data_IF_715972476413
#
_entry.id   IF_715972476413
#
_cell.length_a   1.000
_cell.length_b   1.000
_cell.length_c   1.000
_cell.angle_alpha   90.00
_cell.angle_beta   90.00
_cell.angle_gamma   90.00
#
_symmetry.space_group_name_H-M   'P 1'
#
loop_
_entity.id
_entity.type
_entity.pdbx_description
1 polymer ?
#
# COMPACT_ATOMS: atom_id res chain seq x y z
N UNK A 1 -10.23 34.32 -5.23
CA UNK A 1 -9.28 33.35 -4.72
C UNK A 1 -10.34 31.44 -5.44
N UNK A 2 -9.22 30.71 -5.86
CA UNK A 2 -9.88 29.43 -5.30
C UNK A 2 -10.40 28.64 -3.91
N UNK A 3 -11.64 28.32 -4.46
CA UNK A 3 -12.35 27.92 -3.10
C UNK A 3 -11.85 26.12 -2.98
N UNK A 4 -11.05 25.64 -2.31
CA UNK A 4 -11.28 24.50 -1.57
C UNK A 4 -11.78 23.32 -0.66
N UNK A 5 -12.21 22.49 -1.31
CA UNK A 5 -13.05 21.58 -0.52
C UNK A 5 -12.40 20.03 -0.46
N UNK A 6 -12.92 19.30 0.38
CA UNK A 6 -12.37 18.35 1.25
C UNK A 6 -13.73 17.19 1.26
N UNK A 7 -14.17 16.06 1.12
CA UNK A 7 -15.02 15.21 0.94
C UNK A 7 -14.12 14.21 1.55
N UNK A 8 -14.71 13.59 2.65
CA UNK A 8 -13.99 12.32 3.25
C UNK A 8 -15.54 11.04 2.89
N UNK A 9 -14.90 9.91 2.30
CA UNK A 9 -15.84 8.87 2.04
C UNK A 9 -15.69 6.99 2.60
N UNK A 10 -16.16 6.46 3.11
CA UNK A 10 -15.75 5.27 3.46
C UNK A 10 -16.92 4.28 3.05
N UNK A 11 -16.31 3.01 2.90
CA UNK A 11 -17.17 1.75 2.98
C UNK A 11 -16.34 0.36 3.54
N UNK A 12 -17.09 -0.22 4.11
CA UNK A 12 -17.09 -1.81 4.20
C UNK A 12 -16.57 -2.73 3.19
N UNK A 13 -15.55 -3.22 3.36
CA UNK A 13 -14.92 -4.14 2.73
C UNK A 13 -14.51 -5.53 3.04
N UNK A 14 -15.20 -5.72 4.29
CA UNK A 14 -15.23 -6.62 5.03
C UNK A 14 -15.41 -7.94 4.12
N UNK A 15 -14.52 -9.44 3.86
CA UNK A 15 -15.00 -10.55 3.39
C UNK A 15 -16.15 -11.29 4.19
N UNK A 16 -17.24 -11.74 3.18
CA UNK A 16 -17.76 -12.95 4.03
C UNK A 16 -17.12 -13.96 4.25
N UNK A 17 -17.72 -15.13 5.45
CA UNK A 17 -17.30 -16.74 5.66
C UNK A 17 -17.03 -16.89 4.70
N UNK A 18 -15.55 -17.46 4.68
CA UNK A 18 -15.53 -18.87 3.35
C UNK A 18 -14.69 -17.79 2.40
N UNK A 19 -14.50 -16.82 1.97
CA UNK A 19 -14.08 -15.75 1.14
C UNK A 19 -12.61 -16.41 1.29
N UNK A 20 -11.62 -16.45 -0.01
CA UNK A 20 -10.38 -16.70 0.34
C UNK A 20 -9.70 -15.77 0.95
N UNK A 21 -8.55 -15.82 1.64
CA UNK A 21 -7.50 -14.51 2.19
C UNK A 21 -6.12 -14.69 1.58
N UNK A 22 -5.27 -13.15 1.53
CA UNK A 22 -3.88 -13.32 0.95
C UNK A 22 -3.66 -14.25 -0.26
N UNK A 23 -4.85 -13.95 -1.38
CA UNK A 23 -4.45 -14.63 -2.43
C UNK A 23 -4.88 -16.52 -2.73
N UNK A 24 -5.57 -17.13 -1.36
CA UNK A 24 -5.86 -18.50 -1.40
C UNK A 24 -4.58 -18.87 -1.02
N UNK A 25 -3.49 -18.14 -0.32
CA UNK A 25 -2.24 -18.88 0.60
C UNK A 25 -2.43 -19.04 1.92
N UNK A 26 -3.63 -18.66 2.39
CA UNK A 26 -3.87 -18.96 3.83
C UNK A 26 -5.69 -19.17 4.18
N UNK A 27 -5.80 -19.98 5.29
CA UNK A 27 -7.16 -20.68 5.26
C UNK A 27 -8.05 -19.62 5.27
N UNK A 28 -9.56 -19.72 4.65
CA UNK A 28 -10.35 -18.70 3.87
C UNK A 28 -10.69 -17.92 5.70
N UNK A 29 -11.76 -17.05 4.87
CA UNK A 29 -12.34 -16.06 6.15
C UNK A 29 -13.24 -17.32 6.86
N UNK A 30 -13.43 -17.35 8.38
CA UNK A 30 -13.70 -17.69 9.58
C UNK A 30 -14.29 -17.48 10.14
N UNK A 31 -13.84 -15.74 10.26
CA UNK A 31 -14.66 -14.93 11.57
C UNK A 31 -13.99 -13.72 10.90
N UNK A 32 -14.53 -12.78 11.97
CA UNK A 32 -13.84 -11.31 11.81
C UNK A 32 -13.56 -11.08 13.35
N UNK A 33 -12.59 -10.40 13.14
CA UNK A 33 -11.56 -9.54 14.68
C UNK A 33 -11.88 -8.12 14.41
N UNK A 34 -11.93 -7.74 13.22
CA UNK A 34 -12.33 -6.31 13.21
C UNK A 34 -12.70 -5.92 11.44
N UNK A 35 -13.22 -4.95 11.24
CA UNK A 35 -13.83 -4.88 10.05
C UNK A 35 -12.69 -4.32 9.05
N UNK A 36 -13.18 -4.53 7.83
CA UNK A 36 -12.05 -4.22 6.59
C UNK A 36 -12.94 -2.34 6.05
N UNK A 37 -11.89 -1.59 6.35
CA UNK A 37 -11.95 -0.45 5.38
C UNK A 37 -11.36 0.49 4.26
N UNK A 38 -12.72 0.36 2.98
CA UNK A 38 -11.64 1.36 2.09
C UNK A 38 -12.25 2.86 2.82
N UNK A 39 -11.13 3.51 2.71
CA UNK A 39 -11.34 5.07 3.42
C UNK A 39 -10.55 6.00 2.55
N UNK A 40 -11.05 7.21 1.75
CA UNK A 40 -10.54 7.89 0.94
C UNK A 40 -10.98 9.77 1.17
N UNK A 41 -9.79 10.18 0.47
CA UNK A 41 -10.73 11.83 0.67
C UNK A 41 -10.84 12.36 -0.99
N UNK A 42 -11.85 13.02 -1.31
CA UNK A 42 -12.11 13.69 -2.80
C UNK A 42 -11.35 14.99 -2.43
N UNK A 43 -10.33 15.77 -2.96
CA UNK A 43 -10.03 17.03 -3.11
C UNK A 43 -10.72 17.76 -4.60
N UNK A 44 -11.38 18.99 -3.91
CA UNK A 44 -11.75 19.92 -5.01
C UNK A 44 -11.48 21.22 -5.16
N UNK A 45 -11.56 21.57 -6.56
CA UNK A 45 -11.25 23.20 -6.24
C UNK A 45 -10.04 23.35 -7.13
N UNK A 46 -9.13 22.37 -7.56
CA UNK A 46 -8.24 22.23 -8.53
C UNK A 46 -8.90 22.19 -10.28
N UNK A 47 -8.14 21.47 -11.15
CA UNK A 47 -8.21 21.48 -12.31
C UNK A 47 -9.46 20.20 -12.06
N UNK A 48 -9.15 19.45 -11.49
CA UNK A 48 -9.86 17.56 -11.58
C UNK A 48 -10.14 17.11 -10.21
N UNK A 49 -11.21 16.81 -9.90
CA UNK A 49 -10.93 16.20 -8.66
C UNK A 49 -9.62 15.44 -8.17
N UNK A 50 -9.15 14.88 -7.29
CA UNK A 50 -8.26 14.47 -6.79
C UNK A 50 -8.91 13.12 -5.87
N UNK A 51 -8.55 11.89 -6.29
CA UNK A 51 -9.32 10.78 -5.31
C UNK A 51 -8.18 10.21 -4.37
N UNK A 52 -7.55 10.40 -3.34
CA UNK A 52 -6.91 9.33 -2.79
C UNK A 52 -8.01 8.17 -1.70
N UNK A 53 -7.35 7.08 -2.15
CA UNK A 53 -7.96 5.92 -1.54
C UNK A 53 -7.12 4.78 -0.45
N UNK A 54 -7.52 4.34 0.30
CA UNK A 54 -6.79 3.63 1.49
C UNK A 54 -7.50 2.10 1.33
N UNK A 55 -7.47 0.91 1.16
CA UNK A 55 -8.03 -0.19 1.19
C UNK A 55 -7.50 -1.27 1.92
N UNK A 56 -8.04 -2.08 3.21
CA UNK A 56 -7.45 -2.43 4.28
C UNK A 56 -7.45 -3.54 3.48
N UNK A 57 -7.11 -4.14 2.08
CA UNK A 57 -6.95 -5.15 1.54
C UNK A 57 -5.13 -5.72 1.11
N UNK A 58 -5.10 -6.71 1.21
CA UNK A 58 -3.58 -7.07 1.05
C UNK A 58 -2.71 -6.90 -0.35
N UNK A 59 -3.54 -6.98 -1.46
CA UNK A 59 -3.62 -5.99 -2.73
C UNK A 59 -4.50 -5.82 -3.49
N UNK A 60 -4.59 -5.24 -4.48
CA UNK A 60 -5.51 -4.79 -5.59
C UNK A 60 -4.40 -5.39 -7.05
N UNK A 61 -3.96 -6.31 -7.44
CA UNK A 61 -3.49 -5.91 -8.99
C UNK A 61 -4.08 -6.16 -10.08
N UNK A 62 -3.41 -5.75 -11.36
CA UNK A 62 -3.96 -5.69 -13.05
C UNK A 62 -5.16 -5.07 -12.57
N UNK A 63 -5.89 -5.69 -13.88
CA UNK A 63 -7.69 -5.25 -13.94
C UNK A 63 -8.25 -4.95 -12.65
N UNK A 64 -7.77 -5.76 -11.92
CA UNK A 64 -8.89 -5.42 -10.20
C UNK A 64 -8.46 -3.79 -9.73
N UNK A 65 -7.00 -3.11 -9.88
CA UNK A 65 -6.94 -2.16 -9.87
C UNK A 65 -7.58 -1.17 -10.72
N UNK A 66 -7.54 -1.10 -11.87
CA UNK A 66 -8.21 -0.67 -12.77
C UNK A 66 -9.49 -0.26 -12.67
N UNK A 67 -10.43 -1.50 -12.47
CA UNK A 67 -11.34 -0.76 -12.03
C UNK A 67 -11.81 -0.24 -10.56
N UNK A 68 -11.22 0.01 -9.63
CA UNK A 68 -11.18 0.20 -8.94
C UNK A 68 -11.51 1.62 -8.81
N UNK A 69 -9.93 2.15 -9.61
CA UNK A 69 -9.38 3.55 -10.45
C UNK A 69 -10.90 3.95 -11.16
N UNK A 70 -11.17 3.68 -12.10
CA UNK A 70 -12.21 3.49 -13.29
C UNK A 70 -13.68 4.20 -12.87
N UNK A 71 -14.18 2.94 -11.56
CA UNK A 71 -15.46 3.39 -10.42
C UNK A 71 -14.75 4.98 -9.52
N UNK A 72 -14.19 4.82 -9.07
CA UNK A 72 -14.06 6.26 -8.29
C UNK A 72 -13.93 7.31 -9.30
N UNK A 73 -13.04 7.18 -10.24
CA UNK A 73 -12.89 8.47 -11.06
C UNK A 73 -14.41 8.58 -11.84
N UNK A 74 -15.14 7.81 -11.66
CA UNK A 74 -16.63 8.15 -12.13
C UNK A 74 -17.15 8.95 -11.89
N UNK A 75 -16.91 8.15 -10.00
CA UNK A 75 -18.12 8.90 -8.97
C UNK A 75 -17.31 9.84 -8.68
N UNK A 76 -16.43 10.62 -8.54
CA UNK A 76 -15.53 11.75 -8.17
C UNK A 76 -15.92 12.94 -9.73
N UNK A 77 -16.54 12.42 -10.73
CA UNK A 77 -16.40 13.04 -12.04
C UNK A 77 -14.84 13.66 -12.62
N UNK A 78 -14.31 12.60 -12.51
CA UNK A 78 -12.79 12.84 -12.84
C UNK A 78 -12.37 11.75 -13.84
N UNK A 79 -10.76 11.32 -14.44
CA UNK A 79 -9.92 10.75 -14.70
C UNK A 79 -9.08 9.59 -14.00
N UNK A 80 -9.15 8.00 -14.58
CA UNK A 80 -8.38 6.96 -13.84
C UNK A 80 -6.94 7.82 -13.20
N UNK A 81 -6.38 8.34 -13.72
CA UNK A 81 -5.18 9.30 -13.76
C UNK A 81 -5.12 10.31 -12.36
N UNK A 82 -6.56 10.83 -12.23
CA UNK A 82 -6.20 11.57 -11.36
C UNK A 82 -6.74 10.96 -9.96
N UNK A 83 -7.29 9.50 -9.78
CA UNK A 83 -7.15 8.59 -8.21
C UNK A 83 -6.08 7.88 -8.01
N UNK A 84 -5.67 7.92 -6.85
CA UNK A 84 -4.46 6.95 -6.55
C UNK A 84 -5.29 6.01 -5.36
N UNK A 85 -5.16 4.58 -5.75
CA UNK A 85 -5.53 3.19 -4.64
C UNK A 85 -4.65 2.59 -4.26
N UNK A 86 -4.56 2.96 -2.73
CA UNK A 86 -3.18 1.90 -2.45
C UNK A 86 -4.06 1.09 -1.34
N UNK A 87 -3.35 -0.39 -1.49
CA UNK A 87 -3.45 -0.92 -0.19
C UNK A 87 -2.60 -0.69 1.03
N UNK A 88 -3.46 -1.34 2.16
CA UNK A 88 -2.46 -0.74 3.55
C UNK A 88 -1.73 -2.46 3.71
N UNK A 89 -2.39 -3.13 3.16
CA UNK A 89 -1.39 -4.54 3.17
C UNK A 89 -1.57 -5.44 4.32
N UNK A 90 -2.34 -5.50 5.04
CA UNK A 90 -2.47 -6.50 6.29
C UNK A 90 -2.82 -8.08 5.30
N UNK A 91 -2.73 -9.29 6.36
CA UNK A 91 -2.69 -11.04 5.52
C UNK A 91 -3.40 -11.50 5.18
N UNK A 92 -4.30 -10.81 6.66
CA UNK A 92 -6.10 -11.43 6.89
C UNK A 92 -6.95 -10.99 6.45
N UNK A 93 -6.33 -10.75 5.11
CA UNK A 93 -7.45 -9.80 4.34
C UNK A 93 -7.84 -10.34 2.92
N UNK A 94 -8.63 -10.06 1.43
CA UNK A 94 -8.58 -10.10 0.18
C UNK A 94 -7.42 -9.69 -0.29
N UNK A 95 -6.72 -10.51 -1.17
CA UNK A 95 -6.56 -9.85 -2.39
C UNK A 95 -6.60 -10.13 -3.67
N UNK A 96 -6.92 -9.17 -4.51
CA UNK A 96 -7.76 -9.22 -5.84
C UNK A 96 -6.75 -9.08 -6.95
N UNK A 97 -7.21 -10.22 -7.90
CA UNK A 97 -7.10 -9.79 -9.09
C UNK A 97 -7.75 -10.82 -10.34
N UNK A 98 -8.57 -9.98 -11.09
CA UNK A 98 -9.63 -10.41 -11.56
C UNK A 98 -9.26 -11.27 -12.73
N UNK A 99 -7.96 -11.27 -13.40
CA UNK A 99 -7.67 -11.95 -14.96
C UNK A 99 -6.60 -12.86 -14.00
N UNK A 100 -6.22 -13.18 -12.91
CA UNK A 100 -5.57 -14.50 -12.20
C UNK A 100 -6.58 -15.65 -11.96
N UNK A 101 -7.59 -14.78 -11.32
CA UNK A 101 -9.04 -15.42 -10.98
C UNK A 101 -10.33 -16.20 -12.24
N UNK A 102 -9.78 -15.31 -12.82
CA UNK A 102 -10.59 -16.13 -14.82
C UNK A 102 -9.28 -17.37 -14.80
N UNK A 103 -8.08 -17.26 -14.57
CA UNK A 103 -7.15 -18.51 -14.81
C UNK A 103 -7.52 -19.42 -14.29
N UNK A 104 -7.27 -19.50 -12.91
CA UNK A 104 -7.89 -19.86 -11.65
C UNK A 104 -8.95 -20.74 -11.90
N UNK A 105 -9.94 -20.35 -12.29
CA UNK A 105 -11.47 -20.90 -12.21
C UNK A 105 -11.35 -21.55 -13.73
N UNK A 106 -10.82 -21.43 -14.93
CA UNK A 106 -10.78 -22.25 -16.45
C UNK A 106 -9.58 -23.10 -15.82
N UNK A 107 -8.65 -23.07 -14.93
CA UNK A 107 -7.40 -24.11 -15.27
C UNK A 107 -8.56 -24.99 -13.30
N UNK A 108 -9.60 -24.99 -12.86
CA UNK A 108 -10.00 -25.63 -11.88
C UNK A 108 -9.25 -25.23 -10.81
N UNK A 109 -8.59 -24.59 -10.16
CA UNK A 109 -7.73 -24.58 -9.04
C UNK A 109 -8.66 -23.92 -8.13
N UNK A 110 -7.85 -23.92 -6.70
CA UNK A 110 -8.81 -22.92 -5.73
C UNK A 110 -9.36 -21.32 -6.17
N UNK A 111 -10.00 -21.11 -5.72
CA UNK A 111 -10.43 -19.70 -6.08
C UNK A 111 -9.38 -19.35 -5.02
N UNK A 112 -8.93 -17.64 -5.78
CA UNK A 112 -8.16 -16.66 -4.96
C UNK A 112 -9.42 -15.51 -4.72
N UNK A 113 -10.36 -15.29 -5.43
CA UNK A 113 -11.13 -14.35 -5.34
C UNK A 113 -12.52 -14.36 -5.39
N UNK A 114 -13.66 -14.08 -4.97
CA UNK A 114 -15.02 -13.84 -5.11
C UNK A 114 -15.36 -12.61 -5.89
N UNK A 115 -15.51 -12.78 -6.95
CA UNK A 115 -15.62 -12.19 -8.14
C UNK A 115 -16.43 -11.31 -8.35
N UNK A 116 -17.65 -11.52 -7.48
CA UNK A 116 -18.88 -10.68 -7.25
C UNK A 116 -18.49 -10.18 -5.79
N UNK A 117 -18.25 -10.76 -4.79
CA UNK A 117 -18.12 -10.08 -3.50
C UNK A 117 -17.16 -8.58 -4.12
N UNK A 118 -15.79 -8.68 -4.38
CA UNK A 118 -14.93 -7.97 -5.78
C UNK A 118 -15.84 -7.05 -6.00
N UNK A 119 -16.53 -7.01 -7.21
CA UNK A 119 -17.44 -5.99 -7.77
C UNK A 119 -18.66 -5.16 -6.90
N UNK A 120 -19.12 -5.91 -6.06
CA UNK A 120 -20.17 -5.57 -4.78
C UNK A 120 -19.31 -4.12 -3.65
N UNK A 121 -18.02 -4.02 -3.88
CA UNK A 121 -16.91 -3.82 -3.18
C UNK A 121 -16.58 -2.30 -3.93
N UNK A 122 -16.12 -2.99 -5.08
CA UNK A 122 -16.02 -1.38 -6.23
C UNK A 122 -17.03 -0.55 -6.30
N UNK A 123 -18.51 -1.46 -6.42
CA UNK A 123 -19.82 -0.66 -6.65
C UNK A 123 -20.15 0.38 -4.66
N UNK A 124 -20.07 -0.37 -4.53
CA UNK A 124 -20.40 0.77 -2.51
C UNK A 124 -19.39 1.43 -2.58
N UNK A 125 -17.85 0.94 -2.85
CA UNK A 125 -16.88 2.72 -2.73
C UNK A 125 -16.80 3.65 -3.78
N UNK A 126 -17.82 3.20 -4.60
CA UNK A 126 -18.19 3.97 -5.95
C UNK A 126 -19.33 4.98 -5.29
N UNK A 127 -20.66 4.47 -4.44
CA UNK A 127 -21.23 4.79 -4.46
C UNK A 127 -21.00 6.29 -2.85
N UNK A 128 -19.85 5.50 -2.01
CA UNK A 128 -19.64 6.08 -1.03
C UNK A 128 -19.34 7.57 -1.51
N UNK A 129 -18.59 7.64 -2.23
CA UNK A 129 -17.68 8.63 -3.27
C UNK A 129 -18.70 10.25 -3.56
N UNK A 130 -20.00 9.25 -4.50
CA UNK A 130 -20.67 10.20 -4.94
C UNK A 130 -21.76 10.72 -3.51
N UNK A 131 -21.85 10.14 -2.45
CA UNK A 131 -22.65 10.36 -1.10
C UNK A 131 -22.07 11.31 -0.39
N UNK A 132 -20.82 11.12 -0.40
CA UNK A 132 -19.62 12.43 -0.02
C UNK A 132 -19.56 13.86 -0.59
N UNK A 133 -19.55 13.59 -2.13
CA UNK A 133 -19.16 14.90 -2.81
C UNK A 133 -19.83 15.98 -2.49
N UNK A 134 -21.64 15.86 -2.46
CA UNK A 134 -22.83 16.93 -1.18
C UNK A 134 -22.33 17.47 0.18
N UNK A 135 -21.01 16.90 0.52
CA UNK A 135 -20.95 16.61 2.14
C UNK A 135 -19.60 17.39 1.82
N UNK A 136 -19.04 18.24 0.62
CA UNK A 136 -17.65 18.57 1.06
C UNK A 136 -17.30 19.70 2.11
N UNK A 137 -16.68 19.35 3.08
CA UNK A 137 -16.18 21.22 3.71
C UNK A 137 -14.92 22.11 3.16
N UNK A 138 -15.22 23.06 3.19
CA UNK A 138 -14.09 24.25 3.12
C UNK A 138 -13.09 23.81 3.37
N UNK A 139 -11.75 23.62 2.86
CA UNK A 139 -10.20 23.17 3.46
C UNK A 139 -9.54 24.29 3.37
N UNK A 140 -8.88 25.29 4.19
CA UNK A 140 -8.04 26.28 4.17
C UNK A 140 -6.49 26.72 4.52
N UNK A 141 -6.45 24.72 5.50
CA UNK A 141 -5.72 24.96 5.52
C UNK A 141 -4.27 23.13 5.23
N UNK A 142 -3.18 23.13 5.03
CA UNK A 142 -2.80 22.14 5.15
C UNK A 142 -1.43 21.61 6.33
N UNK A 143 -1.76 20.81 7.66
CA UNK A 143 -0.76 20.57 8.03
C UNK A 143 0.05 19.35 7.46
N UNK A 144 1.21 19.49 8.35
CA UNK A 144 2.16 17.90 8.18
C UNK A 144 2.97 18.23 9.80
N UNK A 145 3.38 16.54 10.20
CA UNK A 145 4.25 16.37 11.33
C UNK A 145 4.67 14.95 10.95
N UNK A 146 5.35 14.74 12.16
CA UNK A 146 6.36 13.31 11.88
C UNK A 146 6.76 13.54 13.14
N UNK A 147 6.83 12.12 13.31
CA UNK A 147 7.06 11.48 14.93
C UNK A 147 7.61 10.16 14.72
N UNK A 148 8.96 9.52 15.51
CA UNK A 148 9.65 8.33 15.20
C UNK A 148 8.58 7.02 15.70
N UNK A 149 8.75 6.24 15.44
CA UNK A 149 7.84 5.16 15.67
C UNK A 149 8.90 3.99 16.19
N UNK A 150 8.64 3.79 17.79
CA UNK A 150 9.76 3.24 18.18
C UNK A 150 9.42 1.68 18.36
N UNK A 151 10.41 0.72 17.77
CA UNK A 151 10.07 -1.05 18.12
C UNK A 151 9.11 -1.49 17.67
N UNK A 152 8.95 -1.24 15.71
CA UNK A 152 8.25 -1.80 15.15
C UNK A 152 9.00 -2.05 13.76
N UNK A 153 9.20 -1.56 13.03
CA UNK A 153 10.29 -1.92 12.00
C UNK A 153 11.29 -2.60 11.83
N UNK A 154 11.70 -3.42 11.05
CA UNK A 154 12.98 -3.54 11.41
C UNK A 154 13.11 -4.44 9.29
N UNK A 155 14.61 -4.36 9.07
CA UNK A 155 14.47 -4.66 8.04
C UNK A 155 14.54 -6.09 7.73
N UNK A 156 14.12 -7.12 6.97
CA UNK A 156 14.07 -7.86 6.81
C UNK A 156 15.35 -8.65 6.58
N UNK A 157 15.92 -8.02 5.50
CA UNK A 157 17.21 -8.60 4.79
C UNK A 157 18.90 -8.46 6.22
N UNK A 158 18.96 -9.39 6.75
CA UNK A 158 20.02 -9.47 7.90
C UNK A 158 21.24 -10.38 7.18
N UNK A 159 21.78 -9.15 6.47
CA UNK A 159 23.34 -9.72 5.63
C UNK A 159 24.23 -9.98 6.87
N UNK A 160 25.07 -11.42 5.99
CA UNK A 160 26.30 -11.89 6.70
C UNK A 160 27.49 -11.34 6.05
N UNK A 161 28.54 -11.36 6.36
CA UNK A 161 30.04 -10.64 6.01
C UNK A 161 30.30 -10.63 4.89
N UNK A 162 29.67 -11.82 4.23
CA UNK A 162 29.72 -12.10 2.73
C UNK A 162 28.72 -10.82 1.96
N UNK A 163 27.92 -10.40 2.84
CA UNK A 163 27.33 -9.03 1.56
C UNK A 163 26.14 -9.68 1.24
N UNK A 164 25.90 -11.33 1.50
CA UNK A 164 24.51 -11.74 1.53
C UNK A 164 23.92 -11.77 2.18
N UNK A 165 22.44 -12.44 1.96
CA UNK A 165 21.31 -12.65 3.06
C UNK A 165 21.97 -13.56 3.61
N UNK A 166 21.79 -13.52 5.15
CA UNK A 166 22.23 -14.77 5.96
C UNK A 166 21.08 -15.25 6.84
N UNK A 167 20.06 -14.59 7.07
CA UNK A 167 18.69 -14.41 7.67
C UNK A 167 17.41 -13.69 6.97
N UNK A 168 16.28 -13.98 6.86
CA UNK A 168 14.98 -13.30 6.38
C UNK A 168 14.68 -13.14 7.71
N UNK A 169 14.34 -11.97 8.25
CA UNK A 169 13.80 -11.82 9.53
C UNK A 169 11.95 -11.41 8.84
N UNK A 170 11.67 -12.53 9.13
CA UNK A 170 9.78 -12.55 8.35
C UNK A 170 9.21 -11.85 9.41
N UNK A 171 7.75 -11.91 8.74
CA UNK A 171 7.05 -10.54 9.75
C UNK A 171 6.71 -11.11 11.64
N UNK A 172 6.93 -12.43 11.79
CA UNK A 172 7.36 -13.13 13.06
C UNK A 172 8.42 -13.96 13.38
N UNK A 173 9.32 -13.64 14.12
CA UNK A 173 10.48 -14.31 14.03
C UNK A 173 11.12 -14.93 15.13
N UNK A 174 11.31 -16.02 14.78
CA UNK A 174 11.52 -17.04 16.30
C UNK A 174 13.09 -17.32 16.65
N UNK A 175 13.79 -17.26 15.27
CA UNK A 175 15.41 -17.06 15.18
C UNK A 175 16.04 -15.91 16.77
N UNK A 176 16.61 -16.20 17.55
CA UNK A 176 17.21 -15.58 18.11
C UNK A 176 18.12 -14.60 17.33
N UNK A 177 19.38 -15.17 16.57
CA UNK A 177 20.57 -14.36 16.34
C UNK A 177 19.62 -12.97 15.20
N UNK A 178 18.56 -13.55 14.56
CA UNK A 178 17.57 -12.58 13.41
C UNK A 178 17.08 -11.42 14.14
N UNK A 179 16.54 -12.21 15.64
CA UNK A 179 15.74 -11.22 16.31
C UNK A 179 17.06 -10.26 17.00
N UNK A 180 18.05 -10.91 17.32
CA UNK A 180 19.54 -9.96 17.93
C UNK A 180 20.13 -8.76 17.31
N UNK A 181 20.20 -8.71 15.62
CA UNK A 181 20.43 -8.36 14.56
C UNK A 181 20.17 -6.82 14.83
N UNK A 182 20.92 -5.85 14.47
CA UNK A 182 20.24 -4.13 14.11
C UNK A 182 19.02 -4.34 13.28
N UNK A 183 17.99 -3.20 13.56
CA UNK A 183 17.20 -2.82 12.30
C UNK A 183 17.36 -3.09 11.08
N UNK A 184 18.61 -2.62 11.16
CA UNK A 184 18.88 -2.48 9.71
C UNK A 184 18.18 -0.95 8.93
N UNK A 185 18.69 -0.89 7.93
CA UNK A 185 18.06 -0.15 7.18
C UNK A 185 16.72 0.02 6.63
N UNK A 186 15.76 0.84 7.50
CA UNK A 186 14.70 1.26 7.67
C UNK A 186 14.37 3.28 7.56
N UNK A 187 13.26 3.20 7.49
CA UNK A 187 12.64 4.86 7.74
C UNK A 187 11.78 4.73 9.20
N UNK A 188 12.34 4.97 10.02
CA UNK A 188 11.91 5.15 11.44
C UNK A 188 10.71 6.03 12.05
N UNK A 189 10.32 6.62 10.87
CA UNK A 189 9.17 8.15 10.81
C UNK A 189 8.02 7.57 10.27
N UNK A 190 7.15 7.95 10.72
CA UNK A 190 5.65 8.30 10.49
C UNK A 190 5.03 9.43 10.12
N UNK A 191 4.97 9.46 9.42
CA UNK A 191 4.71 11.19 8.91
C UNK A 191 3.14 11.10 8.59
N UNK A 192 2.46 12.11 8.74
CA UNK A 192 1.30 12.89 8.49
C UNK A 192 1.08 13.66 8.41
N UNK A 193 -0.33 13.80 6.90
CA UNK A 193 -0.40 14.93 6.16
C UNK A 193 -2.10 15.18 6.36
N UNK A 194 -2.01 16.75 7.10
CA UNK A 194 -3.56 16.82 7.55
C UNK A 194 -4.51 17.99 6.71
N UNK A 195 -5.42 17.52 7.01
CA UNK A 195 -6.69 18.85 6.41
C UNK A 195 -7.42 19.59 7.19
N UNK A 196 -7.75 20.67 6.71
CA UNK A 196 -8.20 21.64 8.11
C UNK A 196 -9.26 22.93 7.41
N UNK A 197 -10.62 23.54 8.22
CA UNK A 197 -11.16 24.78 7.75
C UNK A 197 -10.49 25.63 9.47
N UNK A 198 -9.77 26.66 8.94
CA UNK A 198 -9.29 27.39 10.07
C UNK A 198 -8.66 26.16 11.38
N UNK A 199 -9.00 26.22 12.62
CA UNK A 199 -8.82 25.29 13.36
C UNK A 199 -9.68 24.14 13.54
N UNK A 200 -10.59 23.60 12.58
CA UNK A 200 -11.27 22.64 12.95
C UNK A 200 -10.72 21.31 12.14
N UNK A 201 -10.41 20.64 12.63
CA UNK A 201 -9.80 19.48 11.34
C UNK A 201 -10.06 18.66 10.85
N UNK A 202 -10.50 18.32 9.40
CA UNK A 202 -11.22 17.63 8.69
C UNK A 202 -10.65 15.74 8.16
N UNK A 203 -9.47 15.96 8.32
CA UNK A 203 -8.98 14.53 8.16
C UNK A 203 -7.29 14.45 8.23
N UNK A 204 -7.28 13.49 8.47
CA UNK A 204 -5.35 13.30 8.79
C UNK A 204 -4.75 11.39 8.36
N UNK A 205 -4.28 11.98 7.15
CA UNK A 205 -3.30 10.97 6.20
C UNK A 205 -2.29 10.42 6.95
N UNK A 206 -1.84 8.99 7.03
CA UNK A 206 -0.88 8.96 8.04
C UNK A 206 0.36 7.82 7.04
N UNK A 207 1.66 8.05 7.22
CA UNK A 207 2.32 6.67 6.29
C UNK A 207 3.26 6.47 7.21
N UNK A 208 3.44 5.01 7.13
CA UNK A 208 5.02 4.15 7.83
C UNK A 208 5.34 3.40 7.02
N UNK A 209 6.37 2.97 6.95
CA UNK A 209 6.87 2.01 6.07
C UNK A 209 7.00 0.67 7.34
N UNK A 210 6.45 -0.46 7.30
CA UNK A 210 6.43 -1.62 7.56
C UNK A 210 5.05 -2.51 7.48
N UNK A 211 5.52 -3.51 6.61
CA UNK A 211 4.34 -5.17 6.75
C UNK A 211 3.60 -4.81 7.70
N UNK A 212 2.27 -4.77 7.43
CA UNK A 212 1.24 -4.95 8.63
C UNK A 212 0.82 -6.26 9.15
N UNK A 213 1.96 -7.22 9.39
CA UNK A 213 1.58 -8.10 9.85
C UNK A 213 1.94 -8.57 10.80
N UNK A 214 1.25 -8.96 11.64
CA UNK A 214 1.71 -9.39 13.66
C UNK A 214 1.49 -10.72 13.58
N UNK A 215 0.48 -11.31 13.67
CA UNK A 215 0.25 -12.89 13.34
C UNK A 215 -0.79 -13.49 12.06
N UNK A 216 -1.06 -14.17 11.37
CA UNK A 216 -2.09 -14.16 10.30
C UNK A 216 -2.04 -16.15 9.84
N UNK A 217 -2.93 -16.18 8.84
CA UNK A 217 -2.98 -17.45 8.51
C UNK A 217 -4.39 -17.99 8.75
N UNK A 218 -4.88 -18.09 10.03
CA UNK A 218 -5.86 -18.31 11.13
C UNK A 218 -7.11 -18.40 10.34
N UNK A 219 -7.49 -17.63 9.10
CA UNK A 219 -8.46 -16.85 8.94
C UNK A 219 -9.56 -15.81 9.43
N UNK A 220 -8.48 -15.43 10.45
CA UNK A 220 -9.34 -14.55 11.57
C UNK A 220 -9.24 -13.27 10.58
N UNK A 221 -10.19 -12.64 9.80
CA UNK A 221 -10.16 -11.33 9.64
C UNK A 221 -10.13 -9.88 10.18
N UNK A 222 -8.81 -8.77 9.80
CA UNK A 222 -8.60 -8.54 10.37
C UNK A 222 -7.43 -7.14 9.78
N UNK A 223 -7.55 -5.91 10.01
CA UNK A 223 -7.17 -4.73 9.29
C UNK A 223 -5.53 -4.55 10.23
N UNK A 224 -5.06 -5.60 11.00
CA UNK A 224 -3.93 -5.71 12.03
C UNK A 224 -3.92 -4.56 12.06
N UNK A 225 -2.38 -4.31 12.78
CA UNK A 225 -1.81 -3.44 14.10
C UNK A 225 -1.52 -1.62 13.41
N UNK A 226 -1.92 -1.90 11.97
CA UNK A 226 -2.19 -0.43 11.22
C UNK A 226 -3.47 0.24 11.36
N UNK A 227 -4.26 -1.14 10.64
CA UNK A 227 -5.96 -0.32 10.37
C UNK A 227 -6.57 -0.41 12.45
N UNK A 228 -5.95 -0.82 13.51
CA UNK A 228 -6.09 -0.92 14.62
C UNK A 228 -6.05 0.46 15.03
N UNK A 229 -4.60 1.08 14.97
CA UNK A 229 -3.79 2.25 15.44
C UNK A 229 -4.96 3.04 15.04
N UNK A 230 -5.41 3.34 13.46
CA UNK A 230 -5.79 4.35 12.77
C UNK A 230 -6.99 4.39 13.20
N UNK A 231 -8.23 3.52 13.41
CA UNK A 231 -9.00 3.22 14.53
C UNK A 231 -9.01 4.41 15.76
N UNK A 232 -8.12 3.54 16.53
CA UNK A 232 -8.53 3.99 17.49
C UNK A 232 -8.17 5.63 17.91
N UNK A 233 -6.83 5.64 16.82
CA UNK A 233 -6.98 7.28 16.67
C UNK A 233 -8.33 7.79 16.64
N UNK A 234 -9.06 7.74 15.40
CA UNK A 234 -10.33 8.03 15.12
C UNK A 234 -11.11 8.14 16.27
N UNK A 235 -11.50 7.02 16.98
CA UNK A 235 -12.50 6.97 18.12
C UNK A 235 -12.23 8.04 19.72
N UNK A 236 -10.73 8.46 19.58
CA UNK A 236 -10.49 9.42 20.40
C UNK A 236 -10.70 11.05 19.89
N UNK A 237 -10.21 11.39 18.93
CA UNK A 237 -10.62 12.44 18.24
C UNK A 237 -11.70 12.70 17.35
N UNK A 238 -12.52 12.08 16.98
CA UNK A 238 -13.48 12.10 16.19
C UNK A 238 -13.23 12.79 14.93
N UNK A 239 -12.10 12.53 14.77
CA UNK A 239 -11.66 12.95 13.09
C UNK A 239 -11.30 12.05 12.12
N UNK A 240 -11.50 12.23 11.18
CA UNK A 240 -11.33 11.30 10.11
C UNK A 240 -9.84 10.73 9.65
N UNK A 241 -10.00 9.45 9.95
CA UNK A 241 -8.40 8.95 9.98
C UNK A 241 -8.01 8.13 8.49
N UNK A 242 -7.10 8.65 8.00
CA UNK A 242 -6.31 7.34 7.09
C UNK A 242 -5.01 6.72 7.20
N UNK A 243 -5.10 5.51 6.88
CA UNK A 243 -3.65 5.06 7.19
C UNK A 243 -3.02 4.32 5.63
N UNK A 244 -2.18 4.93 5.10
CA UNK A 244 -1.22 4.15 4.27
C UNK A 244 0.13 3.92 4.47
N UNK A 245 0.24 2.43 3.89
CA UNK A 245 1.80 2.38 3.99
C UNK A 245 2.75 2.39 3.33
N UNK A 246 3.71 2.71 3.70
CA UNK A 246 5.14 3.43 3.13
C UNK A 246 5.38 2.24 2.48
N UNK A 247 6.61 2.43 1.78
CA UNK A 247 7.46 1.61 0.97
C UNK A 247 8.21 0.62 2.07
N UNK A 248 7.09 -0.78 2.14
CA UNK A 248 7.24 -1.63 3.26
C UNK A 248 8.12 -2.85 2.54
N UNK A 249 8.07 -2.85 1.40
CA UNK A 249 8.58 -4.12 0.77
C UNK A 249 9.48 -4.77 1.31
N UNK A 250 10.32 -4.63 1.92
CA UNK A 250 11.66 -5.19 2.81
C UNK A 250 12.12 -5.13 4.24
N UNK A 251 10.34 -4.36 4.49
CA UNK A 251 10.59 -3.94 6.25
C UNK A 251 9.14 -4.83 7.20
N UNK A 252 9.94 -5.35 8.02
CA UNK A 252 8.50 -5.78 8.74
C UNK A 252 8.55 -5.72 10.56
N UNK A 253 7.61 -6.27 11.26
CA UNK A 253 8.10 -6.29 12.31
C UNK A 253 8.62 -7.16 13.39
N UNK A 254 9.37 -7.93 12.28
CA UNK A 254 9.93 -9.43 12.98
C UNK A 254 10.97 -8.85 13.81
N UNK A 255 11.51 -8.01 14.54
CA UNK A 255 12.97 -7.65 15.01
C UNK A 255 11.97 -8.06 16.53
N UNK A 256 10.39 -7.54 16.36
CA UNK A 256 10.05 -6.98 17.76
C UNK A 256 8.51 -7.82 18.17
N UNK A 257 8.38 -9.14 16.89
CA UNK A 257 7.20 -9.66 17.12
C UNK A 257 7.79 -11.37 16.68
N UNK A 258 7.33 -12.16 17.81
CA UNK A 258 7.03 -13.60 17.28
C UNK A 258 5.90 -14.28 17.22
N UNK A 259 5.20 -13.65 16.72
CA UNK A 259 3.72 -14.50 16.14
C UNK A 259 3.00 -14.31 17.27
N UNK A 260 3.04 -13.91 18.77
CA UNK A 260 2.22 -14.04 19.65
C UNK A 260 1.18 -13.01 19.44
N UNK A 261 -0.15 -13.81 19.67
CA UNK A 261 -1.40 -12.79 19.45
C UNK A 261 -1.56 -11.32 20.14
N UNK A 262 -0.43 -10.66 21.96
CA UNK A 262 -0.90 -10.19 21.93
C UNK A 262 -0.16 -8.89 21.53
N UNK A 263 0.96 -9.29 20.61
CA UNK A 263 2.05 -8.31 19.94
C UNK A 263 1.25 -7.37 18.91
N UNK A 264 -0.23 -8.06 18.35
CA UNK A 264 -1.08 -7.44 17.31
C UNK A 264 -1.80 -5.72 18.13
N UNK A 265 -1.73 -6.00 19.98
CA UNK A 265 -2.04 -4.86 20.61
C UNK A 265 -0.71 -3.73 20.63
N UNK A 266 0.06 -4.68 20.86
CA UNK A 266 1.29 -3.77 21.53
C UNK A 266 1.86 -3.03 20.08
N UNK A 267 2.07 -3.46 18.77
CA UNK A 267 2.07 -2.98 17.95
C UNK A 267 1.06 -1.95 17.26
N UNK A 268 -0.09 -1.88 17.54
CA UNK A 268 -0.81 -1.04 17.65
C UNK A 268 -0.58 0.22 18.12
N UNK A 269 -0.51 -0.09 19.30
CA UNK A 269 -0.27 0.85 20.40
C UNK A 269 0.84 1.97 20.02
N UNK A 270 2.44 1.32 20.12
CA UNK A 270 3.15 1.66 19.33
C UNK A 270 2.84 2.97 17.89
N UNK A 271 2.52 2.01 16.73
CA UNK A 271 1.82 2.89 15.54
C UNK A 271 0.71 4.22 16.33
N UNK A 272 0.17 3.98 16.95
CA UNK A 272 -1.34 5.08 17.79
C UNK A 272 -0.34 5.95 18.48
N UNK A 273 0.85 5.76 19.23
CA UNK A 273 1.59 6.93 20.16
C UNK A 273 2.47 7.88 19.36
N UNK A 274 2.84 6.88 17.58
CA UNK A 274 3.39 7.99 16.74
C UNK A 274 2.65 8.58 16.03
N UNK A 275 1.05 8.37 15.87
CA UNK A 275 0.21 9.16 15.19
C UNK A 275 -0.11 10.05 16.15
N UNK A 276 -0.12 10.24 17.45
CA UNK A 276 -0.68 11.17 18.32
C UNK A 276 0.36 12.08 18.63
N UNK A 277 1.76 11.27 18.61
CA UNK A 277 3.09 12.56 18.78
C UNK A 277 2.76 13.10 17.37
N UNK A 278 3.06 13.04 16.51
CA UNK A 278 3.10 13.78 14.90
C UNK A 278 1.74 14.63 14.69
N UNK A 279 0.56 14.41 15.41
CA UNK A 279 -0.69 15.34 15.44
C UNK A 279 0.13 16.13 16.26
N UNK A 280 0.52 16.36 17.60
CA UNK A 280 1.19 16.91 18.19
C UNK A 280 2.46 18.44 17.88
N UNK A 281 3.09 17.71 16.86
CA UNK A 281 4.11 18.01 15.83
C UNK A 281 3.77 19.13 14.55
N UNK A 282 2.35 19.07 14.67
CA UNK A 282 1.82 19.25 13.14
C UNK A 282 1.97 20.83 13.30
N UNK A 283 2.41 20.91 12.00
CA UNK A 283 2.60 23.07 11.41
C UNK A 283 1.95 22.76 10.07
N UNK A 284 0.92 23.34 10.56
CA UNK A 284 -0.43 23.85 9.76
C UNK A 284 0.09 25.12 8.82
N UNK A 285 -0.13 24.88 7.71
CA UNK A 285 0.16 26.29 6.82
C UNK A 285 -1.07 26.87 5.65
N UNK A 286 -1.68 27.63 5.55
CA UNK A 286 -2.45 27.93 4.17
C UNK A 286 -2.19 27.90 3.11
N UNK A 287 -3.80 27.13 2.90
CA UNK A 287 -3.39 26.11 1.66
C UNK A 287 -3.74 27.45 0.29
N UNK A 288 -2.62 27.25 -0.52
CA UNK A 288 -2.89 28.02 -1.99
C UNK A 288 -2.71 27.04 -3.11
N UNK A 289 -2.89 25.75 -3.16
CA UNK A 289 -3.43 25.35 -3.79
C UNK A 289 -2.62 23.95 -4.17
N UNK A 290 -3.04 22.92 -4.88
CA UNK A 290 -2.07 22.40 -5.48
C UNK A 290 -1.98 21.74 -6.62
N UNK A 291 -1.05 20.68 -7.32
CA UNK A 291 -0.88 20.49 -8.23
C UNK A 291 -0.73 18.51 -8.43
N UNK A 292 -1.32 18.30 -9.17
CA UNK A 292 -1.45 16.35 -9.71
C UNK A 292 -0.44 16.37 -10.95
N UNK A 293 0.26 15.72 -10.81
CA UNK A 293 1.21 15.36 -11.69
C UNK A 293 1.86 13.61 -11.74
N UNK A 294 1.77 12.56 -12.80
CA UNK A 294 2.16 11.88 -12.74
C UNK A 294 2.63 11.18 -14.46
N UNK A 295 3.55 10.31 -14.26
CA UNK A 295 4.38 9.65 -15.63
C UNK A 295 3.96 7.96 -15.28
N UNK A 296 3.41 7.93 -16.80
CA UNK A 296 2.94 6.55 -16.88
C UNK A 296 5.00 5.66 -16.69
N UNK A 297 4.89 4.34 -16.46
CA UNK A 297 5.87 3.74 -16.33
C UNK A 297 5.64 2.23 -16.87
N UNK A 298 6.47 1.58 -17.34
CA UNK A 298 6.79 0.07 -18.42
C UNK A 298 7.59 -0.46 -17.56
N UNK A 299 7.43 -1.97 -16.60
CA UNK A 299 8.21 -2.53 -15.93
C UNK A 299 8.42 -3.59 -16.74
N UNK A 300 9.98 -3.99 -16.87
CA UNK A 300 10.85 -4.95 -17.71
C UNK A 300 10.38 -5.73 -16.87
N UNK A 301 10.13 -7.50 -17.18
CA UNK A 301 9.51 -8.78 -16.79
C UNK A 301 10.87 -9.25 -16.29
N UNK A 302 10.81 -10.49 -15.22
CA UNK A 302 12.12 -11.24 -15.96
C UNK A 302 12.14 -11.86 -16.69
N UNK A 303 13.62 -12.24 -17.15
CA UNK A 303 13.82 -13.04 -18.74
C UNK A 303 14.25 -14.53 -17.84
N UNK A 304 14.29 -15.02 -16.85
CA UNK A 304 14.74 -16.40 -16.09
C UNK A 304 13.12 -17.43 -16.50
N UNK A 305 13.68 -18.38 -17.30
CA UNK A 305 12.66 -19.48 -18.04
C UNK A 305 11.33 -19.50 -16.48
N UNK A 306 11.62 -19.41 -15.51
CA UNK A 306 10.74 -19.99 -14.34
C UNK A 306 9.77 -18.65 -14.20
N UNK A 307 10.23 -17.31 -15.17
CA UNK A 307 9.04 -16.16 -15.10
C UNK A 307 8.57 -16.33 -16.73
N UNK A 308 8.40 -17.11 -17.43
CA UNK A 308 7.72 -17.12 -18.74
C UNK A 308 6.68 -17.49 -18.44
N UNK A 309 5.31 -17.34 -19.08
CA UNK A 309 4.40 -17.41 -19.31
C UNK A 309 3.85 -19.22 -19.52
N UNK A 310 5.12 -19.80 -20.10
CA UNK A 310 4.84 -20.94 -20.33
C UNK A 310 4.86 -21.97 -19.48
N UNK A 311 5.98 -21.43 -18.46
CA UNK A 311 6.32 -22.70 -17.55
C UNK A 311 4.92 -22.28 -16.25
N UNK A 312 4.98 -21.10 -16.33
CA UNK A 312 3.56 -20.85 -15.21
C UNK A 312 2.21 -21.61 -15.47
N UNK A 313 2.10 -21.62 -17.20
CA UNK A 313 0.60 -22.39 -17.32
C UNK A 313 0.58 -23.97 -17.00
N UNK A 314 2.04 -24.43 -16.91
CA UNK A 314 2.23 -25.95 -16.57
C UNK A 314 2.32 -25.47 -15.32
N UNK A 315 2.20 -24.84 -14.06
CA UNK A 315 2.23 -24.81 -12.69
C UNK A 315 0.56 -25.07 -12.86
N UNK A 316 0.40 -23.92 -12.89
CA UNK A 316 -1.38 -23.87 -13.20
C UNK A 316 -2.15 -24.74 -13.11
N UNK A 317 -2.15 -25.62 -14.56
CA UNK A 317 -2.90 -26.59 -14.83
C UNK A 317 -2.37 -28.23 -13.75
N UNK A 318 -1.11 -28.13 -13.30
CA UNK A 318 -1.03 -28.70 -12.57
C UNK A 318 -1.42 -29.24 -11.78
N UNK A 319 -2.87 -30.22 -11.51
CA UNK A 319 -3.58 -30.31 -10.34
C UNK A 319 -2.98 -30.99 -9.47
N UNK A 320 -1.28 -31.37 -9.10
CA UNK A 320 -0.79 -32.05 -7.82
C UNK A 320 0.12 -30.77 -7.01
N UNK A 321 0.29 -29.73 -8.11
CA UNK A 321 0.84 -28.83 -7.34
C UNK A 321 -0.10 -27.86 -6.29
N UNK A 322 0.61 -27.24 -4.91
CA UNK A 322 -0.51 -27.11 -4.19
C UNK A 322 -0.91 -25.71 -5.00
N UNK A 323 -2.37 -25.35 -4.46
CA UNK A 323 -3.03 -24.46 -4.72
C UNK A 323 -2.55 -23.08 -4.75
N UNK A 324 -1.57 -22.68 -3.46
CA UNK A 324 -0.80 -21.88 -3.50
C UNK A 324 -0.16 -21.44 -4.60
N UNK A 325 1.24 -22.21 -5.26
CA UNK A 325 1.82 -22.45 -6.62
C UNK A 325 0.68 -22.19 -7.78
N UNK A 326 -0.36 -22.73 -7.76
CA UNK A 326 -1.15 -22.24 -8.82
C UNK A 326 -1.72 -20.96 -8.98
N UNK A 327 -2.00 -20.28 -7.97
CA UNK A 327 -2.56 -18.96 -7.59
C UNK A 327 -1.46 -18.30 -7.89
N UNK A 328 -0.17 -18.64 -7.87
CA UNK A 328 1.16 -17.53 -7.97
C UNK A 328 1.15 -17.28 -9.50
N UNK A 329 0.86 -18.90 -10.30
CA UNK A 329 1.78 -18.75 -11.70
C UNK A 329 0.22 -18.22 -12.33
N UNK A 330 -1.09 -17.96 -11.86
CA UNK A 330 -2.07 -17.24 -12.39
C UNK A 330 -1.74 -15.89 -12.49
N UNK A 331 -1.63 -15.27 -11.49
CA UNK A 331 -0.89 -14.27 -10.60
C UNK A 331 0.12 -13.50 -11.94
N UNK A 332 1.59 -14.10 -12.12
CA UNK A 332 2.16 -14.26 -12.60
C UNK A 332 1.71 -14.25 -14.37
N UNK A 333 0.99 -14.70 -14.84
CA UNK A 333 0.58 -15.06 -16.07
C UNK A 333 -0.40 -13.80 -16.54
N UNK A 334 -1.57 -13.10 -15.41
CA UNK A 334 -1.98 -12.06 -15.42
C UNK A 334 -1.18 -10.88 -15.87
N UNK A 335 -0.04 -10.92 -14.66
CA UNK A 335 1.17 -9.63 -14.71
C UNK A 335 1.50 -9.95 -16.40
N UNK A 336 2.07 -11.16 -17.00
CA UNK A 336 2.98 -11.03 -18.39
C UNK A 336 1.71 -10.81 -19.31
N UNK A 337 0.63 -10.57 -19.09
CA UNK A 337 -0.04 -10.18 -20.44
C UNK A 337 -0.29 -8.75 -20.49
N UNK A 338 -0.65 -8.28 -19.27
CA UNK A 338 -0.79 -6.51 -19.07
C UNK A 338 0.85 -5.47 -19.35
N UNK A 339 1.70 -6.27 -19.25
CA UNK A 339 3.04 -5.36 -20.05
C UNK A 339 2.42 -4.32 -20.52
N UNK A 340 1.67 -4.35 -21.68
CA UNK A 340 1.83 -3.36 -22.34
C UNK A 340 1.00 -2.24 -22.16
N UNK A 341 0.54 -2.02 -20.66
CA UNK A 341 -0.29 -1.17 -20.22
C UNK A 341 0.83 -0.54 -18.96
N UNK A 342 1.24 0.92 -19.13
CA UNK A 342 1.82 1.53 -17.91
C UNK A 342 1.57 1.42 -16.97
N UNK A 343 2.23 1.80 -15.83
CA UNK A 343 1.73 2.07 -14.46
C UNK A 343 2.03 3.27 -14.42
N UNK A 344 0.96 4.15 -13.37
CA UNK A 344 0.82 5.57 -13.73
C UNK A 344 1.59 5.73 -12.15
N UNK A 345 2.49 6.67 -12.10
CA UNK A 345 3.40 6.81 -10.52
C UNK A 345 3.28 8.43 -10.72
N UNK A 346 2.66 8.95 -9.41
CA UNK A 346 2.00 10.17 -9.07
C UNK A 346 2.36 10.42 -8.06
N UNK A 347 2.66 12.18 -7.94
CA UNK A 347 2.64 13.11 -6.75
C UNK A 347 1.76 14.56 -6.93
N UNK A 348 1.06 14.57 -5.94
CA UNK A 348 0.54 15.14 -5.15
C UNK A 348 1.67 16.71 -4.93
N UNK A 349 1.57 17.53 -5.28
CA UNK A 349 2.37 18.49 -4.76
C UNK A 349 1.40 19.99 -3.91
N UNK A 350 1.25 20.46 -2.61
CA UNK A 350 0.57 21.52 -2.44
C UNK A 350 1.65 22.44 -2.60
N UNK A 351 0.97 23.82 -3.44
CA UNK A 351 1.85 24.77 -3.80
C UNK A 351 2.09 25.38 -2.89
N UNK A 352 3.54 26.08 -3.14
CA UNK A 352 4.11 26.97 -1.82
C UNK A 352 4.58 26.70 -0.43
N UNK A 353 4.01 25.54 -0.28
CA UNK A 353 4.53 24.62 1.42
C UNK A 353 5.19 23.78 1.07
N UNK A 354 6.03 23.38 -0.08
CA UNK A 354 7.15 22.12 -0.16
C UNK A 354 6.49 20.97 0.72
N UNK A 355 5.76 21.16 0.19
CA UNK A 355 4.59 19.22 1.26
C UNK A 355 4.06 18.44 -0.51
N UNK A 356 4.91 17.42 -0.70
CA UNK A 356 4.74 16.21 -1.64
C UNK A 356 4.24 15.01 -1.07
N UNK A 357 3.42 14.68 -2.00
CA UNK A 357 2.64 13.09 -1.54
C UNK A 357 2.81 12.43 -2.76
N UNK A 358 3.88 11.02 -2.60
CA UNK A 358 4.48 10.39 -3.54
C UNK A 358 3.27 8.72 -3.62
N UNK A 359 3.26 8.31 -4.59
CA UNK A 359 2.31 7.46 -4.64
C UNK A 359 2.77 6.58 -5.58
N UNK A 360 3.47 5.23 -4.98
CA UNK A 360 4.02 4.37 -5.85
C UNK A 360 3.70 2.77 -6.46
N UNK A 361 3.64 1.95 -6.69
CA UNK A 361 2.86 0.82 -6.74
C UNK A 361 3.70 -0.52 -6.19
N UNK A 362 3.03 -1.71 -6.18
CA UNK A 362 3.63 -2.61 -5.76
C UNK A 362 4.20 -2.42 -4.54
N UNK A 363 5.41 -3.40 -3.84
CA UNK A 363 5.64 -3.86 -2.72
C UNK A 363 7.04 -2.81 -3.05
N UNK A 364 7.02 -1.64 -2.88
CA UNK A 364 8.78 -0.55 -2.97
C UNK A 364 9.22 -1.09 -2.18
N UNK A 365 10.96 -1.23 -2.07
CA UNK A 365 11.58 -1.27 -1.08
C UNK A 365 11.61 -0.22 -0.39
N UNK A 366 12.07 -0.07 0.65
CA UNK A 366 12.43 1.77 1.75
C UNK A 366 13.27 2.17 1.29
N UNK A 367 14.03 2.07 0.27
CA UNK A 367 15.54 2.22 -0.61
C UNK A 367 14.52 3.45 -1.47
N UNK A 368 13.78 3.27 -2.01
CA UNK A 368 12.73 4.15 -2.80
C UNK A 368 12.26 5.58 -2.18
N UNK A 369 11.88 5.30 -0.91
CA UNK A 369 11.18 6.27 0.23
C UNK A 369 12.39 7.21 0.66
N UNK A 370 13.28 6.34 0.90
CA UNK A 370 14.36 7.25 1.34
C UNK A 370 15.30 8.21 0.42
N UNK A 371 15.08 7.58 -0.80
CA UNK A 371 15.80 8.38 -2.45
C UNK A 371 14.82 9.51 -2.58
N UNK A 372 13.55 9.17 -2.77
CA UNK A 372 12.51 10.50 -2.50
C UNK A 372 12.95 11.29 -1.44
N UNK A 373 13.06 11.19 -0.51
CA UNK A 373 13.08 12.34 0.76
C UNK A 373 14.80 13.41 0.58
N UNK A 374 15.36 11.95 0.25
CA UNK A 374 17.09 12.55 -0.28
C UNK A 374 16.90 13.68 -1.56
N UNK A 375 16.14 13.59 -2.26
CA UNK A 375 15.81 14.01 -3.73
C UNK A 375 15.52 15.58 -3.18
N UNK A 376 14.66 15.51 -2.09
CA UNK A 376 14.05 16.93 -1.96
C UNK A 376 14.22 17.15 -0.12
N UNK A 377 15.27 17.24 0.41
CA UNK A 377 15.66 17.81 1.02
C UNK A 377 14.82 18.65 1.71
N UNK A 378 14.76 19.93 1.26
CA UNK A 378 13.52 20.93 1.15
C UNK A 378 12.40 20.89 1.75
N UNK A 379 11.84 19.65 1.22
CA UNK A 379 10.62 19.14 1.49
C UNK A 379 9.80 18.21 2.55
N UNK A 380 8.76 18.41 2.65
CA UNK A 380 7.70 16.97 3.64
C UNK A 380 7.44 16.26 2.40
N UNK A 381 8.29 14.97 2.61
CA UNK A 381 7.88 14.13 1.61
C UNK A 381 7.35 12.76 1.74
N UNK A 382 6.01 13.12 1.96
CA UNK A 382 4.81 12.04 1.86
C UNK A 382 4.76 10.57 1.39
N UNK A 383 5.58 9.68 1.30
CA UNK A 383 5.69 8.57 0.02
C UNK A 383 4.69 7.46 0.91
N UNK A 384 3.74 6.70 0.01
CA UNK A 384 2.58 5.66 -0.17
C UNK A 384 3.12 4.60 -1.39
N UNK A 385 3.13 3.31 -0.81
CA UNK A 385 3.70 2.09 -1.78
C UNK A 385 1.92 1.61 -1.62
N UNK A 386 1.93 -0.08 -2.55
CA UNK A 386 0.95 -0.80 -2.46
C UNK A 386 -0.15 -0.56 -3.77
N UNK A 387 0.39 0.82 -4.01
CA UNK A 387 -1.12 0.63 -5.56
C UNK A 387 -0.94 -0.46 -5.85
N UNK A 388 -0.94 -0.21 -7.83
CA UNK A 388 -1.70 -1.51 -8.44
C UNK A 388 -0.11 -2.56 -7.85
N UNK A 389 -0.26 -3.81 -7.48
CA UNK A 389 0.38 -4.47 -7.29
C UNK A 389 0.95 -5.55 -8.17
N UNK A 390 0.47 -5.29 -9.25
CA UNK A 390 0.75 -6.49 -10.71
C UNK A 390 2.19 -6.87 -10.68
N UNK A 391 3.49 -6.40 -10.31
CA UNK A 391 4.82 -6.72 -10.15
C UNK A 391 5.28 -7.59 -9.21
N UNK A 392 4.37 -7.50 -8.14
CA UNK A 392 4.59 -7.83 -6.58
C UNK A 392 5.69 -6.94 -6.03
N UNK A 393 6.90 -7.48 -5.67
CA UNK A 393 7.91 -6.89 -4.94
C UNK A 393 8.66 -5.92 -5.85
N UNK A 394 8.95 -4.70 -5.85
CA UNK A 394 10.17 -4.03 -6.17
C UNK A 394 11.18 -3.77 -5.20
N UNK A 395 12.35 -4.93 -5.27
CA UNK A 395 13.78 -5.17 -5.04
C UNK A 395 14.51 -3.84 -5.42
N UNK A 396 15.68 -3.18 -4.96
CA UNK A 396 16.85 -2.94 -5.31
C UNK A 396 17.76 -3.81 -6.17
N UNK A 397 18.17 -3.33 -7.30
CA UNK A 397 19.14 -4.03 -8.19
C UNK A 397 20.31 -4.82 -7.19
N UNK A 398 20.29 -4.31 -6.11
CA UNK A 398 21.29 -4.85 -5.69
C UNK A 398 21.13 -6.25 -4.55
N UNK A 399 19.54 -5.95 -4.32
CA UNK A 399 18.85 -6.70 -3.86
C UNK A 399 19.37 -7.97 -5.19
N UNK A 400 19.42 -8.25 -5.48
CA UNK A 400 19.13 -9.43 -6.32
C UNK A 400 20.38 -10.35 -6.69
N UNK A 401 21.65 -9.36 -5.98
CA UNK A 401 23.05 -10.09 -5.70
C UNK A 401 22.73 -10.43 -4.58
N UNK A 402 22.45 -9.91 -3.22
CA UNK A 402 21.98 -9.91 -1.94
C UNK A 402 21.49 -11.40 -2.06
N UNK A 403 20.52 -11.73 -2.93
CA UNK A 403 19.49 -12.69 -2.17
C UNK A 403 19.03 -12.54 -1.58
N UNK A 404 18.10 -13.87 -0.39
CA UNK A 404 17.01 -13.48 0.38
C UNK A 404 15.42 -13.91 -0.77
N UNK A 405 14.45 -13.41 0.53
CA UNK A 405 12.99 -13.37 -0.21
C UNK A 405 12.48 -12.96 -1.44
N UNK A 406 12.68 -11.68 -1.42
CA UNK A 406 11.66 -11.02 -2.19
C UNK A 406 12.15 -10.97 -3.53
N UNK A 407 13.24 -10.57 -3.75
CA UNK A 407 13.97 -11.49 -5.63
C UNK A 407 13.74 -12.79 -5.94
N UNK A 408 13.71 -14.09 -4.91
CA UNK A 408 13.04 -14.67 -5.77
C UNK A 408 11.32 -14.89 -5.92
N UNK A 409 10.79 -14.10 -5.57
CA UNK A 409 9.52 -13.96 -6.28
C UNK A 409 9.22 -12.43 -6.36
N UNK A 410 9.82 -11.84 -7.19
CA UNK A 410 9.85 -10.22 -7.85
C UNK A 410 9.66 -10.82 -9.16
N UNK A 411 8.55 -10.09 -9.90
CA UNK A 411 7.91 -9.96 -11.19
C UNK A 411 8.62 -9.10 -12.46
N UNK A 412 9.19 -7.94 -11.78
CA UNK A 412 9.68 -6.99 -12.76
C UNK A 412 11.43 -7.09 -12.73
N UNK A 413 12.16 -7.26 -13.10
CA UNK A 413 13.47 -7.28 -13.66
C UNK A 413 14.43 -6.17 -13.05
N UNK A 414 15.61 -6.36 -12.08
CA UNK A 414 16.15 -5.39 -11.74
C UNK A 414 16.80 -3.54 -12.29
N UNK A 415 16.52 -4.25 -13.38
CA UNK A 415 16.77 -2.60 -13.91
C UNK A 415 15.62 -1.75 -13.62
N UNK A 416 14.31 -2.23 -13.24
CA UNK A 416 13.09 -1.82 -12.31
C UNK A 416 13.45 -0.45 -10.99
N UNK A 417 14.71 -0.50 -10.91
CA UNK A 417 15.32 0.21 -9.70
C UNK A 417 15.68 1.71 -10.56
N UNK A 418 16.50 1.67 -11.67
CA UNK A 418 17.05 3.05 -12.78
C UNK A 418 15.65 4.02 -12.94
N UNK A 419 14.65 2.63 -13.50
CA UNK A 419 13.86 3.43 -14.26
C UNK A 419 12.56 4.34 -13.49
N UNK A 420 12.24 3.73 -12.17
CA UNK A 420 11.56 4.18 -11.08
C UNK A 420 12.05 5.35 -10.36
N UNK A 421 13.65 5.57 -10.02
CA UNK A 421 13.87 6.38 -9.32
C UNK A 421 14.32 7.75 -10.58
N UNK A 422 13.91 7.26 -11.67
CA UNK A 422 13.96 8.50 -12.65
C UNK A 422 12.78 8.91 -12.70
N UNK A 423 11.67 8.33 -12.58
CA UNK A 423 10.67 8.46 -13.21
C UNK A 423 10.13 9.31 -11.61
N UNK A 424 10.49 8.56 -10.19
CA UNK A 424 10.50 9.77 -8.61
C UNK A 424 10.98 10.98 -8.64
N UNK A 425 12.25 11.16 -9.36
CA UNK A 425 13.11 12.56 -9.98
C UNK A 425 12.29 13.56 -10.12
N UNK A 426 12.14 12.77 -11.86
CA UNK A 426 11.35 14.14 -12.35
C UNK A 426 9.56 14.22 -12.32
N UNK A 427 8.95 13.33 -11.10
CA UNK A 427 7.62 13.85 -10.00
C UNK A 427 7.95 15.09 -9.07
N UNK A 428 9.45 14.90 -8.75
CA UNK A 428 9.39 15.29 -7.25
C UNK A 428 10.32 16.61 -7.64
N UNK A 429 10.81 17.21 -9.10
CA UNK A 429 11.26 17.86 -9.71
C UNK A 429 10.73 19.21 -9.59
N UNK A 430 11.55 20.88 -8.90
CA UNK A 430 10.60 22.00 -8.62
C UNK A 430 10.55 21.88 -10.17
N UNK A 431 9.10 22.55 -10.84
CA UNK A 431 8.95 23.17 -12.04
C UNK A 431 9.45 24.91 -12.02
N UNK A 432 10.37 24.59 -13.06
CA UNK A 432 11.42 25.79 -13.30
C UNK A 432 10.36 27.20 -13.87
#
# INVERSE_FOLDING_TARGET
MPVYHLATFECDVTPPLGHPLCGGWIEPARGVDDPLRALGVVLLGGDKPIVLCAVDWTGLRNEAFRQWRQALAEAAHTTPEYVSVHCVHPHNTPFADVEAQKLISAAKAPDSLDLKFFADCVRRCAEAVRNALPQAQRMTHVGVGTARVEQVASNRRVLGPDGKVKYVRTSATKNPEARAAPEGLIDPFLRTVSFWQNDKPLAALHTYACHPMSYYGDGRVSADFCGLAREKRRQETGVFQMYFNGCGGNITAGKYNDGARENRGILRDRIHAAMVAAWKATEKKPLHGWEWRFLPLRFQPRREPAFSEAESRKVLEDPKAPAARRNNAAFQIAWLRRLHIPIEISCLEFLNQRILALFLPGEAFVEYQLAAQKMRPDAFVFTVAYGDGGMGYIPTARAFLEGGYEPTVALAAPETEQQLLHVIEKLLSPKH
#
